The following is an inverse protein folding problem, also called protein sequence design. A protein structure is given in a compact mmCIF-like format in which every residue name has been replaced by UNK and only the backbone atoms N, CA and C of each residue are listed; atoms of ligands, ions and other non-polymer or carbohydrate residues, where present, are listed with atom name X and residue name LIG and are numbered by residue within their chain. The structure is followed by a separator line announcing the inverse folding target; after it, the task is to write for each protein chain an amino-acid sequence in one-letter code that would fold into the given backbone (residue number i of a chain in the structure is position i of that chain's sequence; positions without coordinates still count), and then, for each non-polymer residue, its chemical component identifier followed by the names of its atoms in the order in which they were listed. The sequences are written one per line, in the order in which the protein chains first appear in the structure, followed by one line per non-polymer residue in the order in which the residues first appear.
data_IF_939077696351
#
_entry.id   IF_939077696351
#
_cell.length_a   1.000
_cell.length_b   1.000
_cell.length_c   1.000
_cell.angle_alpha   90.00
_cell.angle_beta   90.00
_cell.angle_gamma   90.00
#
_symmetry.space_group_name_H-M   'P 1'
#
loop_
_entity.id
_entity.type
_entity.pdbx_description
1 polymer ?
#
# COMPACT_ATOMS: atom_id res chain seq x y z
N UNK A 1 -11.65 -18.07 7.76
CA UNK A 1 -11.25 -18.47 8.88
C UNK A 1 -11.86 -19.42 9.95
N UNK A 2 -13.02 -19.12 10.19
CA UNK A 2 -13.70 -20.53 10.41
C UNK A 2 -13.86 -21.61 10.33
N UNK A 3 -13.15 -22.23 9.32
CA UNK A 3 -12.63 -23.52 8.84
C UNK A 3 -11.76 -23.99 9.46
N UNK A 4 -10.89 -23.37 10.60
CA UNK A 4 -9.36 -24.03 11.17
C UNK A 4 -9.86 -23.49 12.92
N UNK A 5 -11.08 -23.58 13.27
CA UNK A 5 -11.03 -23.15 14.41
C UNK A 5 -11.75 -24.45 15.10
N UNK A 6 -12.95 -25.31 14.39
CA UNK A 6 -13.25 -26.19 14.65
C UNK A 6 -12.96 -27.92 15.25
N UNK A 7 -11.60 -27.57 15.23
CA UNK A 7 -11.00 -28.78 15.99
C UNK A 7 -10.56 -28.95 17.82
N UNK A 8 -10.59 -27.64 18.14
CA UNK A 8 -9.86 -27.09 19.35
C UNK A 8 -10.92 -27.08 20.34
N UNK A 9 -12.50 -27.15 20.32
CA UNK A 9 -13.66 -26.27 21.41
C UNK A 9 -14.26 -27.57 22.33
N UNK A 10 -13.92 -28.86 22.28
CA UNK A 10 -13.85 -29.81 23.08
C UNK A 10 -13.90 -30.25 24.28
N UNK A 11 -12.92 -29.11 24.81
CA UNK A 11 -12.44 -29.26 26.76
C UNK A 11 -12.48 -28.45 27.01
N UNK A 12 -13.32 -27.36 27.69
CA UNK A 12 -13.26 -26.59 29.04
C UNK A 12 -14.70 -25.95 29.38
N UNK A 13 -14.95 -25.86 30.40
CA UNK A 13 -16.03 -25.40 30.95
C UNK A 13 -15.86 -23.77 31.31
N UNK A 14 -16.70 -23.23 31.20
CA UNK A 14 -17.89 -22.01 32.33
C UNK A 14 -16.92 -21.36 33.25
N UNK A 15 -16.74 -20.05 32.73
CA UNK A 15 -16.13 -18.86 33.44
C UNK A 15 -16.58 -17.37 33.02
N UNK A 16 -17.69 -16.98 33.24
CA UNK A 16 -18.15 -15.49 33.46
C UNK A 16 -18.18 -14.65 31.68
N UNK A 17 -19.46 -14.97 30.85
CA UNK A 17 -19.37 -14.35 29.69
C UNK A 17 -19.40 -13.47 29.64
N UNK A 18 -18.91 -12.15 29.86
CA UNK A 18 -19.71 -10.62 29.45
C UNK A 18 -20.10 -11.20 27.99
N UNK A 19 -21.57 -10.67 27.93
CA UNK A 19 -22.03 -10.96 26.24
C UNK A 19 -21.67 -10.24 25.66
N UNK A 20 -20.58 -10.29 25.11
CA UNK A 20 -20.17 -9.41 23.59
C UNK A 20 -21.79 -9.51 22.88
N UNK A 21 -21.63 -8.11 22.37
CA UNK A 21 -23.29 -8.10 21.35
C UNK A 21 -23.02 -9.43 20.29
N UNK A 22 -24.22 -9.55 19.66
CA UNK A 22 -23.84 -10.74 18.93
C UNK A 22 -24.34 -10.16 17.80
N UNK A 23 -22.62 -9.72 17.44
CA UNK A 23 -22.66 -8.78 16.04
C UNK A 23 -22.66 -10.05 15.13
N UNK A 24 -23.37 -9.83 14.11
CA UNK A 24 -22.84 -10.70 12.84
C UNK A 24 -21.82 -10.63 11.96
N UNK A 25 -21.28 -11.55 12.03
CA UNK A 25 -19.83 -11.92 10.82
C UNK A 25 -20.19 -10.76 9.90
N UNK A 26 -21.11 -10.62 9.21
CA UNK A 26 -20.68 -10.31 7.92
C UNK A 26 -20.90 -8.67 7.87
N UNK A 27 -21.78 -8.22 9.08
CA UNK A 27 -22.16 -6.96 9.30
C UNK A 27 -20.96 -6.50 9.91
N UNK A 28 -20.04 -7.01 10.79
CA UNK A 28 -18.73 -6.59 11.47
C UNK A 28 -17.60 -6.90 10.06
N UNK A 29 -17.56 -8.03 8.98
CA UNK A 29 -16.67 -7.87 8.40
C UNK A 29 -17.05 -6.09 7.15
N UNK A 30 -18.49 -5.96 6.59
CA UNK A 30 -18.98 -4.72 5.97
C UNK A 30 -17.97 -3.51 6.82
N UNK A 31 -18.63 -3.32 7.58
CA UNK A 31 -18.25 -2.12 8.73
C UNK A 31 -16.42 -2.19 8.86
N UNK A 32 -15.84 -3.26 8.96
CA UNK A 32 -13.99 -3.22 8.88
C UNK A 32 -14.17 -3.15 7.30
N UNK A 33 -14.31 -3.35 6.49
CA UNK A 33 -14.36 -3.21 5.02
C UNK A 33 -14.45 -1.42 4.96
N UNK A 34 -15.69 -1.00 5.04
CA UNK A 34 -16.16 0.29 5.07
C UNK A 34 -15.28 1.11 5.62
N UNK A 35 -14.31 0.99 7.03
CA UNK A 35 -13.50 1.31 7.71
C UNK A 35 -11.74 1.50 6.55
N UNK A 36 -11.78 0.34 6.19
CA UNK A 36 -10.37 0.22 5.82
C UNK A 36 -10.22 1.23 4.36
N UNK A 37 -11.15 0.62 3.47
CA UNK A 37 -11.64 1.56 2.54
C UNK A 37 -11.35 3.25 3.03
N UNK A 38 -12.00 3.34 3.10
CA UNK A 38 -12.81 5.25 3.98
C UNK A 38 -10.79 5.41 4.31
N UNK A 39 -10.06 4.89 5.06
CA UNK A 39 -8.49 4.82 5.27
C UNK A 39 -7.70 5.04 4.32
N UNK A 40 -8.16 4.18 3.47
CA UNK A 40 -7.62 3.68 1.74
C UNK A 40 -7.48 5.13 1.06
N UNK A 41 -8.76 5.66 0.78
CA UNK A 41 -9.36 7.19 0.36
C UNK A 41 -8.42 8.14 0.85
N UNK A 42 -8.75 8.33 2.28
CA UNK A 42 -7.43 9.25 2.95
C UNK A 42 -6.20 9.92 2.73
N UNK A 43 -5.71 8.40 2.63
CA UNK A 43 -3.73 8.07 2.41
C UNK A 43 -3.51 7.99 0.80
N UNK A 44 -4.36 7.55 0.09
CA UNK A 44 -4.38 8.03 -1.81
C UNK A 44 -4.23 9.10 -2.35
N UNK A 45 -4.75 10.23 -1.17
CA UNK A 45 -5.20 11.50 -1.71
C UNK A 45 -3.87 12.52 -0.98
N UNK A 46 -3.07 11.72 0.08
CA UNK A 46 -1.72 12.20 0.49
C UNK A 46 -0.86 12.65 -0.57
N UNK A 47 -0.70 13.11 -1.31
CA UNK A 47 -0.19 13.14 -2.92
C UNK A 47 1.39 13.69 -2.34
N UNK A 48 2.47 12.73 -2.67
CA UNK A 48 3.95 13.68 -2.34
C UNK A 48 4.30 13.10 -0.70
N UNK A 49 3.55 12.21 -0.15
CA UNK A 49 4.10 12.85 1.18
C UNK A 49 4.43 11.17 1.26
N UNK A 50 6.03 11.08 1.24
CA UNK A 50 6.65 10.31 2.04
C UNK A 50 6.18 9.26 2.68
N UNK A 51 5.95 9.87 3.95
CA UNK A 51 5.58 8.99 5.43
C UNK A 51 4.42 7.64 5.18
N UNK A 52 3.52 8.03 3.62
CA UNK A 52 2.56 7.32 3.50
C UNK A 52 2.84 5.84 2.73
N UNK A 53 4.23 6.09 2.17
CA UNK A 53 4.17 5.15 1.11
C UNK A 53 4.83 3.30 1.86
N UNK A 54 5.11 3.12 3.21
CA UNK A 54 5.24 2.27 3.49
C UNK A 54 3.73 1.33 3.54
N UNK A 55 2.68 2.55 4.00
CA UNK A 55 1.25 1.46 3.68
C UNK A 55 0.87 1.76 2.53
N UNK A 56 0.91 2.29 1.91
CA UNK A 56 0.95 2.11 0.40
C UNK A 56 1.20 0.78 -0.50
N UNK A 57 2.38 0.84 0.06
CA UNK A 57 2.79 -0.49 -0.57
C UNK A 57 2.45 -1.65 0.39
N UNK A 58 2.51 -1.74 1.73
CA UNK A 58 1.79 -2.88 2.16
C UNK A 58 0.37 -3.03 2.03
N UNK A 59 -0.33 -2.19 1.49
CA UNK A 59 -1.84 -2.54 0.68
C UNK A 59 -1.74 -3.01 -0.11
N UNK A 60 -0.95 -2.41 -1.69
CA UNK A 60 -0.93 -3.05 -2.22
C UNK A 60 -0.26 -4.61 -2.56
N UNK A 61 0.44 -4.73 -1.75
CA UNK A 61 1.12 -6.04 -1.78
C UNK A 61 -0.07 -7.05 -1.21
N UNK A 62 -1.22 -6.46 -0.22
CA UNK A 62 -2.66 -7.33 0.10
C UNK A 62 -3.58 -7.40 -1.34
N UNK A 63 -3.72 -5.92 -1.75
CA UNK A 63 -4.91 -6.35 -3.06
C UNK A 63 -4.15 -6.93 -3.83
N UNK A 64 -2.44 -6.96 -4.02
CA UNK A 64 -2.10 -8.08 -5.21
C UNK A 64 -2.69 -9.50 -4.93
N UNK A 65 -2.21 -9.66 -3.37
CA UNK A 65 -2.13 -11.38 -3.53
C UNK A 65 -3.77 -11.46 -3.48
N UNK A 66 -4.94 -10.62 -3.06
CA UNK A 66 -6.26 -10.84 -3.40
C UNK A 66 -6.55 -11.16 -4.78
N UNK A 67 -6.38 -10.18 -5.67
CA UNK A 67 -6.36 -10.16 -7.20
C UNK A 67 -6.11 -11.41 -7.53
N UNK A 68 -5.20 -12.10 -6.98
CA UNK A 68 -4.99 -13.46 -7.49
C UNK A 68 -5.82 -14.65 -7.27
N UNK A 69 -6.66 -14.21 -6.13
CA UNK A 69 -8.07 -15.34 -6.01
C UNK A 69 -9.19 -14.51 -5.91
N UNK A 70 -9.85 -15.24 -6.95
CA UNK A 70 -11.19 -14.69 -7.56
C UNK A 70 -12.10 -14.85 -6.34
N UNK A 71 -12.19 -15.61 -5.76
CA UNK A 71 -13.24 -15.69 -4.05
C UNK A 71 -12.94 -14.62 -3.36
N UNK A 72 -11.66 -14.33 -2.91
CA UNK A 72 -11.47 -13.23 -2.02
C UNK A 72 -11.67 -11.86 -2.77
N UNK A 73 -11.05 -11.29 -3.35
CA UNK A 73 -10.83 -10.16 -4.57
C UNK A 73 -12.40 -9.92 -4.64
N UNK A 74 -13.63 -10.66 -5.18
CA UNK A 74 -15.53 -10.26 -4.98
C UNK A 74 -15.97 -9.58 -3.57
N UNK A 75 -15.34 -9.96 -2.55
CA UNK A 75 -15.79 -9.39 -1.47
C UNK A 75 -14.97 -7.86 -1.45
N UNK A 76 -14.07 -7.24 -1.97
CA UNK A 76 -13.11 -6.07 -1.89
C UNK A 76 -13.29 -5.21 -3.08
N UNK A 77 -13.36 -5.49 -4.46
CA UNK A 77 -13.08 -4.88 -5.28
C UNK A 77 -14.14 -3.63 -5.54
N UNK A 78 -15.09 -3.74 -5.10
CA UNK A 78 -16.41 -2.51 -4.94
C UNK A 78 -16.00 -1.70 -4.08
N UNK A 79 -15.50 -1.97 -3.05
CA UNK A 79 -15.16 -1.05 -1.78
C UNK A 79 -13.90 -0.46 -2.41
N UNK A 80 -13.10 -1.17 -2.71
CA UNK A 80 -11.34 -0.40 -3.39
C UNK A 80 -11.52 0.87 -3.45
N UNK A 81 -10.77 1.91 -3.24
CA UNK A 81 -11.06 2.96 -4.13
C UNK A 81 -9.82 2.94 -5.66
N UNK A 82 -10.21 2.04 -6.41
CA UNK A 82 -9.55 2.11 -7.80
C UNK A 82 -8.69 3.30 -8.75
N UNK A 83 -9.85 4.23 -8.59
CA UNK A 83 -9.56 5.12 -9.51
C UNK A 83 -8.41 6.24 -8.33
N UNK A 84 -8.85 6.18 -7.10
CA UNK A 84 -7.58 6.88 -6.71
C UNK A 84 -6.50 6.39 -6.54
N UNK A 85 -6.42 4.98 -6.75
CA UNK A 85 -5.24 4.00 -6.34
C UNK A 85 -4.38 4.43 -7.99
N UNK A 86 -5.05 4.85 -9.13
CA UNK A 86 -4.80 4.75 -10.51
C UNK A 86 -3.91 6.35 -10.40
N UNK A 87 -4.25 7.00 -10.13
CA UNK A 87 -4.33 8.24 -9.95
C UNK A 87 -2.90 8.89 -9.35
N UNK A 88 -2.81 7.75 -7.55
CA UNK A 88 -1.47 7.74 -7.48
C UNK A 88 -0.47 7.01 -7.93
N UNK A 89 -0.60 6.43 -8.29
CA UNK A 89 0.56 5.33 -8.77
C UNK A 89 0.68 6.20 -10.29
N UNK A 90 0.24 6.94 -11.21
CA UNK A 90 0.19 7.53 -11.99
C UNK A 90 1.29 9.20 -11.41
N UNK A 91 0.83 9.83 -10.29
CA UNK A 91 1.63 10.66 -9.65
C UNK A 91 3.29 10.26 -9.16
N UNK A 92 2.90 8.87 -8.44
CA UNK A 92 4.87 8.26 -8.54
C UNK A 92 5.25 8.21 -9.67
N UNK A 93 4.34 7.63 -10.73
CA UNK A 93 5.37 7.65 -12.34
C UNK A 93 6.14 8.83 -12.28
N UNK A 94 5.01 9.86 -12.82
CA UNK A 94 5.61 11.14 -12.75
C UNK A 94 6.61 11.92 -12.23
N UNK A 95 6.54 11.53 -10.48
CA UNK A 95 7.79 12.46 -9.82
C UNK A 95 8.84 11.57 -9.16
N UNK A 96 8.79 10.03 -9.66
CA UNK A 96 10.05 9.58 -9.33
C UNK A 96 11.06 9.44 -10.23
N UNK A 97 12.28 9.48 -9.39
CA UNK A 97 13.75 10.64 -9.67
C UNK A 97 14.39 9.25 -10.57
N UNK A 98 13.96 7.77 -10.65
CA UNK A 98 14.32 6.82 -11.83
C UNK A 98 13.34 6.38 -12.32
N UNK A 99 14.09 5.76 -13.57
CA UNK A 99 13.39 5.28 -14.59
C UNK A 99 12.89 3.75 -13.40
N UNK A 100 11.82 3.48 -13.53
CA UNK A 100 11.32 2.45 -12.78
C UNK A 100 11.10 1.24 -13.88
N UNK A 101 11.59 -0.04 -13.16
CA UNK A 101 11.40 -1.22 -13.30
C UNK A 101 9.84 -2.12 -13.66
N UNK A 102 8.93 -0.91 -13.82
CA UNK A 102 7.66 -2.06 -14.32
C UNK A 102 7.28 -2.98 -15.25
N UNK A 103 8.39 -3.05 -16.27
CA UNK A 103 7.70 -3.89 -17.40
C UNK A 103 8.19 -5.20 -17.52
N UNK A 104 9.02 -5.16 -15.77
CA UNK A 104 9.81 -6.67 -15.49
C UNK A 104 9.11 -7.51 -14.66
N UNK A 105 8.83 -8.91 -15.32
CA UNK A 105 8.34 -10.11 -14.46
C UNK A 105 9.45 -9.95 -12.56
N UNK A 106 10.53 -9.51 -12.93
CA UNK A 106 11.36 -9.67 -11.86
C UNK A 106 11.35 -9.05 -10.86
N UNK A 107 11.32 -9.41 -9.89
CA UNK A 107 10.91 -8.27 -8.22
C UNK A 107 12.08 -6.99 -8.02
N UNK A 108 11.33 -6.03 -8.20
CA UNK A 108 12.21 -4.87 -8.25
C UNK A 108 13.19 -4.84 -6.89
N UNK A 109 14.25 -5.44 -6.94
CA UNK A 109 15.90 -5.57 -6.07
C UNK A 109 16.70 -4.40 -6.60
N UNK A 110 17.87 -4.90 -5.78
CA UNK A 110 18.95 -3.97 -6.02
C UNK A 110 19.21 -3.97 -7.57
N UNK A 111 20.19 -2.67 -7.85
CA UNK A 111 20.05 -2.64 -9.47
C UNK A 111 21.01 -3.68 -9.65
N UNK A 112 22.57 -4.28 -9.53
CA UNK A 112 22.83 -4.95 -9.77
C UNK A 112 22.60 -6.99 -9.63
N UNK A 113 22.51 -7.76 -9.64
CA UNK A 113 21.93 -8.93 -9.41
C UNK A 113 23.16 -9.78 -8.58
N UNK A 114 24.28 -9.31 -8.30
CA UNK A 114 25.11 -9.71 -7.53
C UNK A 114 25.16 -9.02 -6.16
N UNK A 115 24.40 -8.12 -5.96
CA UNK A 115 24.25 -7.22 -4.88
C UNK A 115 23.09 -8.13 -4.00
N UNK A 116 23.47 -8.23 -2.53
CA UNK A 116 22.65 -8.84 -1.36
C UNK A 116 21.55 -7.80 -1.33
N UNK A 117 20.26 -8.79 -1.32
CA UNK A 117 18.82 -7.46 -1.02
C UNK A 117 19.27 -6.79 0.53
N UNK A 118 18.56 -5.71 0.03
CA UNK A 118 18.01 -4.87 1.14
C UNK A 118 16.51 -4.40 1.28
N UNK A 119 15.90 -5.36 2.09
CA UNK A 119 14.47 -5.39 2.38
C UNK A 119 14.35 -3.83 3.07
N UNK A 120 13.23 -3.33 2.42
CA UNK A 120 12.28 -2.32 3.36
C UNK A 120 11.93 -2.57 5.03
N UNK A 121 12.21 -1.76 5.34
CA UNK A 121 11.54 -1.93 7.27
C UNK A 121 10.23 -2.87 7.02
N UNK A 122 9.04 -2.07 6.05
CA UNK A 122 7.53 -3.02 6.24
C UNK A 122 7.64 -4.60 5.35
N UNK A 123 8.87 -4.77 4.66
CA UNK A 123 9.14 -5.96 4.08
C UNK A 123 9.42 -7.09 5.53
N UNK A 124 10.18 -6.52 6.15
CA UNK A 124 10.21 -7.61 7.62
C UNK A 124 9.05 -7.29 8.20
N UNK A 125 8.30 -6.35 8.65
CA UNK A 125 7.20 -6.82 9.10
C UNK A 125 5.85 -7.18 8.22
N UNK A 126 5.48 -7.33 7.04
CA UNK A 126 5.09 -8.39 6.16
C UNK A 126 5.38 -9.64 6.16
N UNK A 127 6.65 -10.03 6.68
CA UNK A 127 7.04 -11.72 6.69
C UNK A 127 6.59 -12.40 7.69
N UNK A 128 5.58 -13.46 7.01
CA UNK A 128 4.98 -14.58 7.70
C UNK A 128 3.47 -14.15 7.88
N UNK A 129 3.04 -13.03 6.93
CA UNK A 129 1.11 -12.58 6.68
C UNK A 129 1.18 -13.70 5.60
N UNK A 130 -0.02 -14.27 6.10
CA UNK A 130 -0.23 -15.45 4.50
C UNK A 130 -0.79 -14.76 3.33
N UNK A 131 -0.82 -13.64 3.11
CA UNK A 131 -0.89 -12.83 1.92
C UNK A 131 0.45 -12.48 1.23
N UNK A 132 1.45 -12.82 2.42
CA UNK A 132 2.77 -12.20 1.10
C UNK A 132 3.70 -13.52 1.24
N UNK A 133 3.46 -14.22 1.38
CA UNK A 133 4.68 -16.02 1.77
C UNK A 133 4.43 -16.00 0.33
N UNK A 134 4.18 -15.97 -0.68
CA UNK A 134 4.89 -15.98 -2.28
C UNK A 134 5.18 -14.58 -2.84
N UNK A 135 5.62 -13.81 -1.78
CA UNK A 135 5.50 -12.02 -2.57
C UNK A 135 7.04 -11.56 -2.71
N UNK A 136 7.88 -12.01 -1.74
CA UNK A 136 9.43 -12.15 -2.05
C UNK A 136 9.98 -13.10 -2.21
N UNK A 137 11.08 -12.64 -3.43
CA UNK A 137 12.05 -13.61 -3.68
C UNK A 137 13.04 -14.36 -2.91
N UNK A 138 13.12 -15.91 -3.41
CA UNK A 138 13.85 -16.69 -2.19
C UNK A 138 15.55 -15.97 -2.04
N UNK A 139 15.41 -16.06 -0.79
CA UNK A 139 16.89 -15.25 -0.31
C UNK A 139 16.67 -13.74 0.21
N UNK A 140 15.42 -13.43 -0.38
CA UNK A 140 15.14 -11.59 0.24
C UNK A 140 15.72 -11.17 1.45
N UNK A 141 15.81 -12.22 2.66
CA UNK A 141 15.77 -11.69 3.74
C UNK A 141 17.46 -12.00 4.48
N UNK A 142 17.90 -13.14 3.45
CA UNK A 142 19.54 -13.86 3.85
C UNK A 142 20.48 -12.49 3.78
N UNK A 143 20.07 -11.59 3.99
CA UNK A 143 22.03 -10.56 3.89
C UNK A 143 22.03 -10.26 5.38
N UNK A 144 23.07 -11.11 5.94
CA UNK A 144 23.62 -11.41 7.12
C UNK A 144 24.10 -9.45 7.63
N UNK A 145 24.39 -8.90 6.77
CA UNK A 145 25.26 -7.94 7.09
C UNK A 145 24.20 -6.70 7.54
N UNK A 146 22.74 -7.05 7.13
CA UNK A 146 22.08 -5.97 7.85
C UNK A 146 21.56 -6.12 9.47
N UNK A 147 22.00 -5.55 10.04
CA UNK A 147 21.62 -5.41 11.84
C UNK A 147 20.38 -4.98 12.21
N UNK A 148 19.49 -5.14 12.75
CA UNK A 148 18.12 -4.26 13.58
C UNK A 148 17.76 -2.78 13.39
N UNK A 149 19.22 -1.66 13.40
CA UNK A 149 19.48 -0.72 13.36
C UNK A 149 19.42 -0.34 12.16
N UNK A 150 20.19 -1.08 10.68
CA UNK A 150 20.10 -1.11 9.46
C UNK A 150 18.66 -1.03 9.00
N UNK A 151 17.83 -2.38 9.05
CA UNK A 151 16.63 -2.76 8.65
C UNK A 151 15.48 -1.56 8.72
N UNK A 152 15.81 -0.45 10.23
CA UNK A 152 15.03 0.61 9.92
C UNK A 152 15.54 1.99 9.68
N UNK A 153 16.24 2.26 9.84
CA UNK A 153 16.83 3.59 8.94
C UNK A 153 16.46 4.00 7.93
N UNK A 154 15.52 4.81 8.30
CA UNK A 154 14.60 5.65 6.66
C UNK A 154 15.83 6.60 5.62
N UNK A 155 16.64 5.95 4.93
CA UNK A 155 17.63 6.45 4.17
C UNK A 155 16.72 7.27 2.84
N UNK A 156 17.11 8.00 1.57
CA UNK A 156 16.18 8.23 0.72
C UNK A 156 16.16 7.49 -0.03
N UNK A 157 17.16 6.41 -0.35
CA UNK A 157 17.10 5.14 -1.21
C UNK A 157 15.84 4.57 -0.82
N UNK A 158 15.77 4.18 0.50
CA UNK A 158 14.47 3.17 0.54
C UNK A 158 12.98 4.22 0.19
N UNK A 159 13.31 5.29 0.23
CA UNK A 159 11.75 6.15 -0.48
C UNK A 159 12.26 6.12 -1.89
N UNK A 160 12.76 5.62 -2.80
CA UNK A 160 12.79 5.78 -4.38
C UNK A 160 12.85 3.90 -4.34
N UNK A 161 13.67 3.13 -3.37
CA UNK A 161 12.51 1.90 -3.59
C UNK A 161 11.41 1.16 -3.36
N UNK A 162 10.50 1.69 -2.28
CA UNK A 162 9.33 1.89 -1.92
C UNK A 162 8.62 2.22 -3.24
N UNK A 163 8.89 3.58 -4.11
CA UNK A 163 8.17 4.29 -4.92
C UNK A 163 8.12 3.05 -6.54
N UNK A 164 9.59 2.44 -6.62
CA UNK A 164 9.41 1.37 -7.66
C UNK A 164 9.26 0.31 -7.67
N UNK A 165 8.38 -0.27 -6.18
CA UNK A 165 7.93 -1.27 -5.56
C UNK A 165 6.93 -1.35 -5.98
N UNK A 166 5.63 0.04 -5.41
CA UNK A 166 4.84 0.35 -5.40
C UNK A 166 3.88 0.42 -7.11
N UNK A 167 4.96 0.86 -8.08
CA UNK A 167 4.28 1.07 -9.26
C UNK A 167 4.71 -0.09 -9.80
N UNK A 168 5.35 -1.08 -9.83
CA UNK A 168 5.39 -3.19 -10.21
C UNK A 168 4.56 -3.23 -9.79
N UNK A 169 4.30 -3.46 -8.36
CA UNK A 169 2.70 -3.70 -7.51
C UNK A 169 1.81 -2.93 -8.73
N UNK A 170 1.13 -2.01 -8.66
CA UNK A 170 0.56 -1.61 -9.61
C UNK A 170 0.64 -2.34 -11.11
N UNK A 171 1.54 -2.36 -11.45
CA UNK A 171 1.67 -2.83 -12.98
C UNK A 171 1.02 -4.70 -13.33
N UNK A 172 1.22 -5.02 -12.28
CA UNK A 172 1.24 -6.71 -12.11
C UNK A 172 -0.39 -6.67 -11.68
N UNK A 173 -1.20 -5.94 -10.87
CA UNK A 173 -2.92 -5.52 -10.90
C UNK A 173 -3.01 -5.29 -12.02
N UNK A 174 -2.53 -4.32 -13.21
CA UNK A 174 -2.81 -4.20 -14.32
C UNK A 174 -3.16 -5.06 -15.27
N UNK A 175 -2.00 -5.97 -15.41
CA UNK A 175 -1.94 -7.07 -15.91
C UNK A 175 -3.30 -8.11 -16.02
N UNK A 176 -4.15 -7.73 -15.44
CA UNK A 176 -5.32 -8.67 -15.43
C UNK A 176 -6.28 -8.06 -16.01
N UNK A 177 -6.43 -6.35 -16.27
CA UNK A 177 -7.05 -5.26 -16.66
C UNK A 177 -8.35 -5.29 -16.26
N UNK A 178 -8.87 -5.95 -15.13
CA UNK A 178 -10.56 -5.85 -14.55
C UNK A 178 -10.58 -5.17 -13.47
N UNK A 179 -9.65 -4.34 -12.79
CA UNK A 179 -9.85 -2.80 -12.38
C UNK A 179 -8.75 -1.66 -12.30
N UNK A 180 -7.40 -2.13 -12.38
CA UNK A 180 -6.80 -1.32 -12.76
C UNK A 180 -5.85 -2.02 -14.32
N UNK A 181 -5.62 -0.35 -14.99
CA UNK A 181 -5.61 -0.85 -16.38
C UNK A 181 -4.38 0.34 -17.01
N UNK A 182 -3.58 -0.39 -17.58
CA UNK A 182 -2.16 0.36 -18.48
C UNK A 182 -2.57 0.29 -19.54
N UNK A 183 -2.09 1.86 -19.92
CA UNK A 183 -2.37 2.12 -21.65
C UNK A 183 -0.50 2.30 -21.70
N UNK A 184 -0.27 1.14 -22.81
CA UNK A 184 1.33 1.62 -22.96
C UNK A 184 1.80 2.34 -24.00
N UNK A 185 1.32 3.17 -24.45
CA UNK A 185 1.36 4.45 -25.40
C UNK A 185 1.26 5.56 -24.55
N UNK A 186 0.65 5.72 -23.37
CA UNK A 186 0.49 6.83 -22.66
C UNK A 186 1.03 6.67 -21.39
N UNK A 187 2.04 5.77 -21.03
CA UNK A 187 2.56 5.12 -20.10
C UNK A 187 1.99 5.34 -18.48
N UNK A 188 0.88 5.30 -18.81
CA UNK A 188 0.04 5.45 -17.45
C UNK A 188 -1.01 4.61 -17.25
N UNK A 189 -1.23 4.66 -15.68
CA UNK A 189 -2.23 3.93 -15.29
C UNK A 189 -4.03 4.23 -15.42
N UNK A 190 -4.86 3.45 -15.56
CA UNK A 190 -6.33 3.96 -15.68
C UNK A 190 -7.04 2.81 -14.75
N UNK A 191 -8.25 2.37 -14.89
CA UNK A 191 -9.32 1.83 -14.33
C UNK A 191 -10.24 1.12 -15.09
N UNK A 192 -10.71 0.12 -14.95
CA UNK A 192 -11.73 -0.48 -15.67
C UNK A 192 -13.09 0.66 -15.82
N UNK A 193 -13.91 0.90 -17.19
CA UNK A 193 -15.13 1.85 -16.83
C UNK A 193 -15.88 1.80 -15.68
N UNK A 194 -16.01 0.47 -14.91
CA UNK A 194 -16.85 -0.02 -14.02
C UNK A 194 -16.52 1.39 -12.46
N UNK A 195 -15.10 1.67 -12.55
CA UNK A 195 -14.29 2.11 -11.36
C UNK A 195 -14.59 3.52 -12.11
N UNK A 196 -14.58 4.16 -12.73
CA UNK A 196 -14.00 5.66 -13.78
C UNK A 196 -14.87 6.39 -13.35
N UNK A 197 -15.33 6.89 -12.42
CA UNK A 197 -15.99 8.03 -11.54
C UNK A 197 -15.27 9.27 -11.11
N UNK A 198 -16.20 10.49 -11.50
CA UNK A 198 -15.66 11.37 -11.31
C UNK A 198 -15.25 11.53 -9.53
N UNK A 199 -14.22 11.88 -9.00
CA UNK A 199 -14.14 12.37 -7.91
C UNK A 199 -13.94 14.05 -7.75
N UNK A 200 -14.67 14.26 -6.45
CA UNK A 200 -15.04 15.33 -5.82
C UNK A 200 -13.64 16.08 -5.26
N UNK A 201 -12.83 17.38 -5.60
CA UNK A 201 -12.09 17.64 -5.14
C UNK A 201 -10.43 17.62 -5.74
N UNK A 202 -10.41 16.79 -6.80
CA UNK A 202 -9.45 16.52 -8.06
C UNK A 202 -9.86 17.00 -9.09
N UNK A 203 -8.56 17.67 -9.61
CA UNK A 203 -8.34 18.38 -11.33
C UNK A 203 -8.93 16.75 -11.96
N UNK A 204 -9.38 17.49 -13.10
CA UNK A 204 -9.79 16.53 -14.04
C UNK A 204 -8.89 16.05 -15.29
N UNK A 205 -8.57 14.58 -15.43
CA UNK A 205 -7.40 14.12 -16.10
C UNK A 205 -6.94 15.18 -17.22
N UNK A 206 -8.20 15.49 -18.09
CA UNK A 206 -8.39 16.40 -19.36
C UNK A 206 -7.88 17.78 -19.57
N UNK A 207 -7.04 18.62 -18.15
CA UNK A 207 -6.38 19.44 -18.20
C UNK A 207 -4.93 19.59 -18.92
N UNK A 208 -5.13 19.87 -20.14
CA UNK A 208 -3.98 20.50 -21.48
C UNK A 208 -3.42 21.53 -20.47
N UNK A 209 -1.98 21.55 -20.21
CA UNK A 209 -0.85 22.80 -19.50
C UNK A 209 -1.43 23.97 -19.97
N UNK A 210 -1.98 24.39 -18.93
CA UNK A 210 -1.42 26.25 -18.68
C UNK A 210 -2.56 26.72 -17.11
N UNK A 211 -1.89 26.98 -16.57
CA UNK A 211 -1.87 27.17 -14.90
C UNK A 211 -2.01 26.39 -13.64
N UNK A 212 -0.75 26.05 -13.38
CA UNK A 212 -0.73 25.64 -11.64
C UNK A 212 -0.52 26.79 -10.97
N UNK A 213 -2.08 27.45 -10.61
CA UNK A 213 -1.81 28.29 -9.18
C UNK A 213 -1.59 27.50 -8.04
N UNK A 214 -0.21 27.77 -7.44
CA UNK A 214 0.72 27.40 -6.17
C UNK A 214 -0.62 27.64 -5.27
N UNK A 215 -1.18 25.80 -4.58
CA UNK A 215 -1.96 25.53 -3.39
C UNK A 215 -1.00 26.21 -2.23
N UNK A 216 -1.78 27.08 -1.74
CA UNK A 216 -0.61 27.67 -0.34
C UNK A 216 -0.74 26.54 0.62
N UNK A 217 0.62 25.84 1.38
CA UNK A 217 0.60 24.95 1.72
C UNK A 217 0.32 25.68 3.06
N UNK A 218 -0.45 24.92 3.73
CA UNK A 218 -1.23 26.08 5.30
C UNK A 218 -0.20 25.47 6.00
N UNK A 219 -0.58 26.95 7.52
CA UNK A 219 0.99 27.38 8.20
C UNK A 219 1.88 25.96 8.66
N UNK A 220 2.72 26.26 8.28
CA UNK A 220 3.94 25.77 8.99
C UNK A 220 3.33 25.33 10.64
N UNK A 221 3.84 24.15 10.85
CA UNK A 221 3.40 23.70 12.73
C UNK A 221 4.36 24.87 13.60
N UNK A 222 3.79 25.41 14.32
CA UNK A 222 4.16 26.34 15.56
C UNK A 222 5.40 24.82 15.89
N UNK A 223 6.84 25.93 15.74
CA UNK A 223 8.11 25.54 16.75
C UNK A 223 7.85 25.85 18.19
N UNK A 224 7.61 24.58 18.83
CA UNK A 224 7.68 24.58 20.63
C UNK A 224 9.23 24.99 20.57
N UNK A 225 9.09 26.19 21.67
CA UNK A 225 10.23 26.68 22.10
C UNK A 225 10.57 25.83 23.44
N UNK A 226 11.14 24.52 23.52
CA UNK A 226 11.35 23.94 24.84
C UNK A 226 12.18 24.68 25.08
N UNK A 227 11.95 25.65 26.36
CA UNK A 227 12.69 26.16 27.66
C UNK A 227 13.89 25.56 28.14
N UNK A 228 15.47 25.54 28.08
CA UNK A 228 16.18 24.37 28.13
C UNK A 228 16.43 25.30 29.76
N UNK A 229 15.79 25.33 30.66
CA UNK A 229 16.33 25.85 32.16
C UNK A 229 16.17 24.46 32.97
N UNK A 230 16.85 23.88 32.87
CA UNK A 230 18.18 23.37 34.00
C UNK A 230 19.51 23.07 33.72
N UNK A 231 20.46 23.98 33.83
CA UNK A 231 21.77 23.76 35.02
C UNK A 231 22.05 25.27 35.86
N UNK A 232 21.73 24.95 36.83
CA UNK A 232 23.01 25.73 37.87
C UNK A 232 22.96 25.11 39.63
#
# INVERSE_FOLDING_TARGET
MQALIRQQEDDEADDGSVTEPDSDPDEIFEQALQFAAHIYEIVFRRWGDKNTLSFIHTTLVFMLRMSQLPAAISHLEDRYPWKLASMMLNYLLKTIKKEPRIDTEDFPGQEKKSQEPVPLPEDYALRGLLFADDFFPKGWFDNERLDETDRYLEATSKTLDRQERILWIGRRIADSGKWLTWDDKARRFGVDSKYDFELEGLPSDNQSAGNVTTVDPGPAPVEIDIDDERAS
#
